data_IF_332606510361
#
_entry.id   IF_332606510361
#
_cell.length_a   1.000
_cell.length_b   1.000
_cell.length_c   1.000
_cell.angle_alpha   90.00
_cell.angle_beta   90.00
_cell.angle_gamma   90.00
#
_symmetry.space_group_name_H-M   'P 1'
#
loop_
_entity.id
_entity.type
_entity.pdbx_description
1 polymer ?
#
# COMPACT_ATOMS: atom_id res chain seq x y z
N UNK A 1 49.84 -16.96 -18.03
CA UNK A 1 50.26 -16.36 -16.64
C UNK A 1 48.63 -15.64 -17.10
N UNK A 2 47.87 -15.66 -16.23
CA UNK A 2 46.45 -14.61 -15.93
C UNK A 2 46.90 -13.52 -14.97
N UNK A 3 46.49 -12.19 -15.67
CA UNK A 3 46.90 -11.37 -14.74
C UNK A 3 44.89 -10.58 -14.62
N UNK A 4 44.10 -9.93 -13.48
CA UNK A 4 43.13 -9.31 -14.09
C UNK A 4 41.86 -9.50 -14.18
N UNK A 5 41.02 -9.41 -13.35
CA UNK A 5 40.97 -7.94 -12.48
C UNK A 5 39.96 -8.43 -11.21
N UNK A 6 40.89 -7.65 -10.37
CA UNK A 6 39.84 -7.44 -9.29
C UNK A 6 38.84 -6.47 -8.87
N UNK A 7 37.92 -6.83 -9.27
CA UNK A 7 36.34 -5.77 -9.22
C UNK A 7 36.18 -5.37 -7.79
N UNK A 8 37.28 -4.18 -7.55
CA UNK A 8 36.86 -3.29 -6.23
C UNK A 8 35.23 -2.73 -6.65
N UNK A 9 34.75 -3.50 -5.84
CA UNK A 9 33.33 -2.63 -5.76
C UNK A 9 33.35 -1.76 -4.82
N UNK A 10 33.83 -0.59 -4.85
CA UNK A 10 33.63 1.02 -4.64
C UNK A 10 32.09 0.94 -3.60
N UNK A 11 32.79 0.65 -2.49
CA UNK A 11 31.82 0.81 -1.49
C UNK A 11 31.37 2.10 -1.27
N UNK A 12 30.50 2.89 -1.73
CA UNK A 12 30.50 4.43 -1.17
C UNK A 12 29.33 4.32 0.34
N UNK A 13 30.34 5.27 0.64
CA UNK A 13 29.73 5.40 2.38
C UNK A 13 28.51 6.22 2.16
N UNK A 14 27.58 5.48 1.81
CA UNK A 14 25.83 6.02 1.96
C UNK A 14 25.98 6.65 3.27
N UNK A 15 26.41 7.93 3.59
CA UNK A 15 25.77 8.32 4.75
C UNK A 15 24.27 8.03 5.37
N UNK A 16 24.22 8.09 6.43
CA UNK A 16 23.39 8.06 7.17
C UNK A 16 21.53 9.03 6.85
N UNK A 17 20.87 8.73 5.98
CA UNK A 17 19.83 9.15 5.80
C UNK A 17 18.94 8.35 6.44
N UNK A 18 18.01 9.52 7.83
CA UNK A 18 17.36 8.50 8.49
C UNK A 18 15.84 8.60 7.18
N UNK A 19 14.74 7.36 7.38
CA UNK A 19 13.62 7.00 6.28
C UNK A 19 13.42 5.83 6.47
N UNK A 20 12.67 5.09 5.72
CA UNK A 20 12.16 3.65 4.95
C UNK A 20 13.04 3.27 3.19
N UNK A 21 13.06 2.30 3.50
CA UNK A 21 13.66 1.80 2.27
C UNK A 21 12.42 0.12 2.11
N UNK A 22 12.46 0.31 1.12
CA UNK A 22 11.47 -1.10 0.51
C UNK A 22 12.62 -2.01 -0.18
N UNK A 23 12.90 -2.69 0.04
CA UNK A 23 13.65 -3.95 -0.82
C UNK A 23 13.07 -4.97 -1.31
N UNK A 24 12.70 -4.93 -2.53
CA UNK A 24 12.06 -5.61 -3.95
C UNK A 24 12.61 -7.20 -3.79
N UNK A 25 13.96 -6.95 -3.44
CA UNK A 25 14.41 -8.71 -3.85
C UNK A 25 14.44 -9.44 -2.42
N UNK A 26 14.49 -9.38 -1.47
CA UNK A 26 14.05 -9.76 -0.14
C UNK A 26 12.86 -9.43 0.40
N UNK A 27 12.15 -8.57 0.18
CA UNK A 27 10.50 -8.31 0.01
C UNK A 27 10.98 -7.73 2.11
N UNK A 28 11.36 -6.50 1.96
CA UNK A 28 11.46 -5.97 3.24
C UNK A 28 11.44 -4.46 3.26
N UNK A 29 11.03 -4.07 4.43
CA UNK A 29 10.96 -3.06 4.92
C UNK A 29 11.56 -2.53 5.19
N UNK A 30 12.73 -1.64 5.71
CA UNK A 30 13.95 -1.54 6.48
C UNK A 30 13.06 0.45 6.70
N UNK A 31 13.58 0.45 7.89
CA UNK A 31 13.61 2.17 8.81
C UNK A 31 14.98 2.23 9.42
N UNK A 32 15.21 3.45 8.89
CA UNK A 32 16.45 3.88 9.71
C UNK A 32 16.23 4.90 10.59
N UNK A 33 17.09 4.63 12.14
CA UNK A 33 16.26 5.65 13.12
C UNK A 33 17.34 5.98 13.78
N UNK A 34 17.39 7.72 14.23
CA UNK A 34 18.50 8.30 14.92
C UNK A 34 18.51 7.34 16.51
N UNK A 35 17.96 6.99 17.38
CA UNK A 35 17.62 6.66 18.34
C UNK A 35 16.56 5.34 18.52
N UNK A 36 17.10 4.18 19.71
CA UNK A 36 16.25 2.90 19.81
C UNK A 36 14.46 3.50 20.23
N UNK A 37 14.16 4.37 21.23
CA UNK A 37 12.77 4.39 20.94
C UNK A 37 11.96 5.42 20.22
N UNK A 38 12.84 5.76 18.51
CA UNK A 38 12.52 6.07 17.48
C UNK A 38 11.66 4.73 17.23
N UNK A 39 12.73 3.87 16.96
CA UNK A 39 12.23 2.48 16.30
C UNK A 39 11.55 1.49 16.33
N UNK A 40 11.35 1.48 17.85
CA UNK A 40 10.47 0.64 19.03
C UNK A 40 8.48 1.55 18.73
N UNK A 41 9.06 3.17 18.31
CA UNK A 41 7.88 3.46 18.42
C UNK A 41 7.67 3.33 16.81
N UNK A 42 8.53 3.20 15.96
CA UNK A 42 7.88 2.82 14.19
C UNK A 42 7.55 1.61 14.26
N UNK A 43 8.37 0.87 14.79
CA UNK A 43 7.99 -0.70 14.72
C UNK A 43 6.16 -1.35 15.40
N UNK A 44 5.52 -0.13 16.61
CA UNK A 44 4.68 -0.49 16.60
C UNK A 44 3.27 0.21 15.93
N UNK A 45 4.13 1.36 15.27
CA UNK A 45 3.20 1.88 14.10
C UNK A 45 2.97 0.83 13.00
N UNK A 46 3.96 0.55 12.41
CA UNK A 46 4.37 -0.67 11.27
C UNK A 46 3.32 -1.52 11.61
N UNK A 47 3.65 -2.61 13.02
CA UNK A 47 2.78 -3.58 13.39
C UNK A 47 1.22 -3.06 12.97
N UNK A 48 0.88 -2.11 13.54
CA UNK A 48 -0.52 -1.69 13.80
C UNK A 48 -1.05 -1.44 12.19
N UNK A 49 -0.65 -0.42 11.69
CA UNK A 49 -0.71 -0.54 9.68
C UNK A 49 -0.94 -1.55 9.16
N UNK A 50 0.11 -2.72 9.41
CA UNK A 50 -0.34 -3.91 8.50
C UNK A 50 -1.13 -5.11 8.53
N UNK A 51 -1.61 -5.03 10.40
CA UNK A 51 -2.62 -5.54 10.58
C UNK A 51 -3.87 -4.88 10.42
N UNK A 52 -4.32 -3.36 10.21
CA UNK A 52 -4.92 -2.81 10.03
C UNK A 52 -5.63 -2.74 8.76
N UNK A 53 -4.56 -2.45 8.29
CA UNK A 53 -4.73 -2.04 6.38
C UNK A 53 -4.92 -3.57 5.39
N UNK A 54 -3.97 -4.23 5.42
CA UNK A 54 -3.65 -5.79 4.84
C UNK A 54 -4.22 -6.56 5.72
N UNK A 55 -4.67 -6.82 6.79
CA UNK A 55 -5.03 -7.39 7.72
C UNK A 55 -4.19 -8.93 7.87
N UNK A 56 -2.64 -8.42 8.26
CA UNK A 56 -1.75 -9.33 8.37
C UNK A 56 -1.49 -9.48 10.02
N UNK A 57 -0.87 -11.56 9.97
CA UNK A 57 -1.08 -11.49 11.42
C UNK A 57 0.87 -11.43 11.55
N UNK A 58 1.15 -10.99 12.84
CA UNK A 58 2.62 -10.07 13.12
C UNK A 58 3.52 -11.71 13.25
N UNK A 59 3.08 -12.79 13.55
CA UNK A 59 4.12 -13.94 13.82
C UNK A 59 3.93 -15.13 12.74
N UNK A 60 3.08 -14.98 11.92
CA UNK A 60 2.72 -15.76 10.70
C UNK A 60 3.32 -14.77 9.57
N UNK A 61 3.15 -13.68 9.51
CA UNK A 61 2.89 -13.45 7.75
C UNK A 61 3.61 -12.03 7.95
N UNK A 62 4.58 -11.84 8.53
CA UNK A 62 5.77 -10.58 8.95
C UNK A 62 6.47 -11.28 10.11
N UNK A 63 7.38 -10.79 9.99
CA UNK A 63 8.37 -10.64 11.22
C UNK A 63 9.55 -9.36 11.63
N UNK A 64 9.10 -8.94 12.74
CA UNK A 64 9.66 -7.42 13.10
C UNK A 64 11.42 -7.61 13.43
N UNK A 65 12.60 -7.65 13.01
CA UNK A 65 13.75 -7.17 14.08
C UNK A 65 13.84 -5.50 14.15
N UNK A 66 14.77 -5.03 15.28
CA UNK A 66 14.95 -4.10 15.55
C UNK A 66 17.14 -4.27 15.76
N UNK A 67 17.44 -4.00 14.97
CA UNK A 67 19.30 -3.90 15.45
C UNK A 67 19.78 -3.03 15.34
N UNK A 68 20.82 -2.44 16.48
CA UNK A 68 21.41 -1.17 16.57
C UNK A 68 22.46 -1.53 15.64
N UNK A 69 23.04 -0.14 14.97
CA UNK A 69 24.54 -0.71 14.07
C UNK A 69 25.68 -0.66 15.26
N UNK A 70 26.09 -1.53 14.73
CA UNK A 70 27.59 -1.70 15.61
C UNK A 70 28.75 -0.42 15.74
N UNK A 71 28.60 0.93 14.45
CA UNK A 71 28.58 1.96 15.46
C UNK A 71 27.97 3.18 16.04
N UNK A 72 26.86 2.68 16.85
CA UNK A 72 26.19 3.31 17.51
C UNK A 72 25.48 4.70 16.93
N UNK A 73 25.35 4.65 15.67
CA UNK A 73 25.05 5.32 15.00
C UNK A 73 23.91 6.04 14.57
N UNK A 74 23.03 4.48 14.78
CA UNK A 74 21.61 4.64 14.55
C UNK A 74 21.22 3.05 14.88
N UNK A 75 19.89 3.35 14.36
CA UNK A 75 19.03 1.83 14.61
C UNK A 75 18.22 1.39 13.63
N UNK A 76 18.20 0.11 12.94
CA UNK A 76 17.98 -0.39 11.64
C UNK A 76 16.38 -1.55 12.12
N UNK A 77 15.45 -0.85 12.42
CA UNK A 77 14.15 -1.56 12.02
C UNK A 77 13.46 -2.39 11.01
N UNK A 78 13.87 -3.87 10.68
CA UNK A 78 13.38 -4.61 9.84
C UNK A 78 12.41 -5.33 9.91
N UNK A 79 11.18 -5.30 8.66
CA UNK A 79 10.24 -6.06 8.61
C UNK A 79 10.19 -6.92 7.52
N UNK A 80 9.92 -8.15 7.39
CA UNK A 80 10.24 -9.24 6.32
C UNK A 80 8.67 -10.10 6.28
N UNK A 81 8.19 -9.99 5.10
CA UNK A 81 7.33 -10.55 4.35
C UNK A 81 6.88 -12.06 3.86
N UNK A 82 6.68 -12.92 4.76
CA UNK A 82 6.95 -14.56 4.84
C UNK A 82 5.77 -14.93 3.74
N UNK A 83 4.63 -14.95 3.87
CA UNK A 83 3.66 -15.09 3.58
C UNK A 83 3.32 -14.39 1.70
N UNK A 84 2.75 -15.23 1.25
CA UNK A 84 1.90 -14.50 -0.25
C UNK A 84 1.17 -13.49 0.26
N UNK A 85 0.13 -13.11 1.31
CA UNK A 85 -0.66 -12.24 1.73
C UNK A 85 0.39 -11.38 1.88
N UNK A 86 1.76 -11.96 2.63
CA UNK A 86 1.93 -10.72 3.29
C UNK A 86 3.01 -10.04 2.37
N UNK A 87 3.54 -10.46 1.06
CA UNK A 87 4.09 -10.41 -0.39
C UNK A 87 3.58 -9.48 -0.88
N UNK A 88 1.92 -10.22 -0.98
CA UNK A 88 1.08 -9.04 -1.68
C UNK A 88 0.96 -7.36 -1.40
N UNK A 89 0.73 -7.64 -0.07
CA UNK A 89 0.55 -6.42 0.50
C UNK A 89 1.77 -5.40 0.27
N UNK A 90 3.37 -5.98 0.33
CA UNK A 90 4.60 -5.14 0.38
C UNK A 90 4.30 -4.84 -0.86
N UNK A 91 3.97 -5.35 -2.07
CA UNK A 91 3.71 -4.99 -3.33
C UNK A 91 2.76 -3.76 -3.57
N UNK A 92 1.83 -3.90 -2.87
CA UNK A 92 0.58 -2.86 -2.57
C UNK A 92 0.93 -1.44 -2.21
N UNK A 93 2.09 -1.91 -1.18
CA UNK A 93 2.47 -1.06 -0.66
C UNK A 93 3.40 0.29 -1.60
N UNK A 94 4.71 -0.93 -1.95
CA UNK A 94 5.32 -0.33 -2.95
C UNK A 94 4.87 0.48 -4.63
N UNK A 95 3.77 -0.01 -4.82
CA UNK A 95 3.43 0.59 -5.62
C UNK A 95 2.40 1.45 -5.84
N UNK A 96 2.01 1.74 -4.41
CA UNK A 96 1.27 2.97 -4.29
C UNK A 96 -0.09 2.87 -4.10
N UNK A 97 -0.56 1.37 -4.14
CA UNK A 97 -1.97 1.51 -3.99
C UNK A 97 -2.93 1.23 -3.16
N UNK A 98 -2.08 1.64 -1.87
CA UNK A 98 -2.37 1.99 0.12
C UNK A 98 -1.47 3.18 0.22
N UNK A 99 -2.00 4.58 -0.63
CA UNK A 99 -1.55 5.80 0.60
C UNK A 99 -0.76 5.83 1.01
N UNK A 100 -2.00 5.56 1.98
CA UNK A 100 -2.50 5.94 3.33
C UNK A 100 -1.68 5.10 4.83
N UNK A 101 -1.11 3.79 4.04
CA UNK A 101 -0.67 2.73 4.52
C UNK A 101 0.75 3.24 4.56
N UNK A 102 1.20 3.67 3.36
CA UNK A 102 2.65 4.06 3.26
C UNK A 102 2.99 5.14 4.02
N UNK A 103 1.98 6.20 4.17
CA UNK A 103 2.59 7.43 4.38
C UNK A 103 2.61 7.23 6.15
N UNK A 104 1.54 6.30 7.25
CA UNK A 104 1.64 6.15 8.32
C UNK A 104 2.80 5.27 8.82
N UNK A 105 3.63 4.66 7.95
CA UNK A 105 4.89 3.58 7.73
C UNK A 105 6.12 4.76 7.65
N UNK A 106 5.92 5.33 6.36
CA UNK A 106 7.49 6.27 6.57
C UNK A 106 7.05 7.27 7.15
N UNK A 107 6.32 7.83 8.16
CA UNK A 107 6.10 8.50 8.90
C UNK A 107 5.82 7.97 10.57
N UNK A 108 6.26 6.76 10.62
CA UNK A 108 6.15 6.54 12.01
C UNK A 108 6.59 6.54 13.20
N UNK A 109 7.83 6.98 12.94
CA UNK A 109 8.68 7.43 13.83
C UNK A 109 8.50 9.03 14.79
N UNK A 110 7.62 9.93 13.87
CA UNK A 110 7.64 10.98 14.88
C UNK A 110 6.23 11.08 15.67
N UNK A 111 6.40 11.33 16.71
CA UNK A 111 5.55 11.25 18.05
C UNK A 111 4.07 11.65 17.60
N UNK A 112 2.91 11.05 17.85
CA UNK A 112 1.54 11.54 17.81
C UNK A 112 1.15 12.62 18.53
N UNK A 113 1.11 13.73 17.49
CA UNK A 113 0.82 15.19 18.12
C UNK A 113 -0.44 15.27 17.75
N UNK A 114 -1.50 15.77 18.36
CA UNK A 114 -3.05 16.26 17.60
C UNK A 114 -2.87 16.87 16.43
N UNK A 115 -1.85 17.72 15.92
CA UNK A 115 -1.43 18.57 14.65
C UNK A 115 -1.51 17.29 13.65
N UNK A 116 -0.73 16.29 13.54
CA UNK A 116 -0.53 15.77 12.52
C UNK A 116 -1.95 14.91 12.21
N UNK A 117 -2.77 15.26 12.77
CA UNK A 117 -4.36 14.67 12.01
C UNK A 117 -4.58 15.61 10.87
N UNK A 118 -4.67 16.59 10.94
CA UNK A 118 -4.30 17.79 9.51
C UNK A 118 -3.28 17.71 8.86
N UNK A 119 -1.79 17.19 9.01
CA UNK A 119 -0.86 16.88 8.05
C UNK A 119 -1.78 16.06 7.04
N UNK A 120 -2.33 14.97 7.50
CA UNK A 120 -3.08 14.11 6.95
C UNK A 120 -3.90 14.46 5.86
N UNK A 121 -4.56 14.95 5.86
CA UNK A 121 -5.54 15.84 5.20
C UNK A 121 -5.10 17.07 4.16
N UNK A 122 -3.77 17.81 4.42
CA UNK A 122 -2.92 18.78 3.61
C UNK A 122 -2.19 18.16 2.77
N UNK A 123 -1.55 16.88 3.32
CA UNK A 123 -0.50 16.73 1.89
C UNK A 123 -0.73 15.90 0.63
N UNK A 124 -0.20 17.05 0.03
CA UNK A 124 -0.57 17.19 -1.51
C UNK A 124 -0.63 15.56 -2.49
N UNK A 125 0.48 14.66 -2.00
CA UNK A 125 0.30 13.33 -3.15
C UNK A 125 -0.63 12.51 -2.24
N UNK A 126 -1.34 12.71 -0.80
CA UNK A 126 -2.61 12.07 -0.72
C UNK A 126 -3.80 12.77 -1.45
N UNK A 127 -3.84 13.55 -1.99
CA UNK A 127 -4.95 14.51 -2.67
C UNK A 127 -5.48 13.20 -3.74
N UNK A 128 -6.63 13.01 -3.75
CA UNK A 128 -7.34 12.20 -4.53
C UNK A 128 -6.73 13.13 -5.47
N UNK A 129 -5.89 12.37 -6.64
CA UNK A 129 -5.74 12.75 -8.42
C UNK A 129 -7.14 12.72 -9.13
N UNK A 130 -7.53 13.56 -9.12
CA UNK A 130 -8.66 14.10 -9.77
C UNK A 130 -8.50 14.35 -11.13
N UNK A 131 -7.37 13.74 -11.58
CA UNK A 131 -7.10 13.76 -13.17
C UNK A 131 -7.27 12.08 -13.65
N UNK A 132 -7.86 11.10 -12.93
CA UNK A 132 -8.75 10.62 -13.56
C UNK A 132 -10.15 10.45 -12.51
N UNK A 133 -10.89 11.11 -13.51
CA UNK A 133 -12.22 11.17 -13.97
C UNK A 133 -12.50 9.93 -14.28
N UNK A 134 -13.29 9.04 -13.68
CA UNK A 134 -14.08 7.61 -14.14
C UNK A 134 -14.27 8.15 -15.33
N UNK A 135 -13.50 7.33 -16.30
CA UNK A 135 -14.94 7.60 -17.65
C UNK A 135 -15.92 7.33 -17.44
N UNK A 136 -16.99 7.58 -16.66
CA UNK A 136 -18.41 7.71 -16.75
C UNK A 136 -18.35 7.01 -18.26
N UNK A 137 -18.31 6.33 -18.91
CA UNK A 137 -19.07 5.60 -20.04
C UNK A 137 -20.55 6.52 -19.77
N UNK A 138 -20.17 7.49 -20.98
CA UNK A 138 -21.47 8.68 -20.79
C UNK A 138 -22.22 7.80 -21.60
N UNK A 139 -23.59 8.07 -20.67
CA UNK A 139 -24.60 7.37 -20.78
C UNK A 139 -24.98 7.03 -22.20
N UNK A 140 -24.80 5.88 -22.66
CA UNK A 140 -25.69 6.15 -23.94
C UNK A 140 -26.50 6.21 -24.23
N UNK A 141 -27.02 7.08 -24.74
CA UNK A 141 -28.49 7.57 -24.67
C UNK A 141 -29.52 6.63 -24.64
N UNK A 142 -30.16 6.46 -23.05
CA UNK A 142 -30.69 5.98 -22.54
C UNK A 142 -32.78 6.20 -23.16
N UNK A 143 -32.70 6.52 -24.75
CA UNK A 143 -33.78 5.97 -25.33
C UNK A 143 -33.91 4.91 -25.85
N UNK A 144 -32.59 3.99 -26.41
CA UNK A 144 -32.94 2.59 -26.57
C UNK A 144 -32.73 1.55 -25.75
N UNK A 145 -32.71 1.77 -24.64
CA UNK A 145 -33.17 0.99 -23.53
C UNK A 145 -34.51 0.49 -23.06
N UNK A 146 -35.10 2.11 -22.67
CA UNK A 146 -36.33 2.52 -22.83
C UNK A 146 -37.45 1.42 -23.58
N UNK A 147 -36.67 1.73 -25.03
CA UNK A 147 -37.64 0.97 -26.20
C UNK A 147 -37.31 -0.78 -25.95
N UNK A 148 -36.42 -0.89 -25.62
CA UNK A 148 -36.22 -2.69 -25.52
C UNK A 148 -36.95 -3.09 -24.12
N UNK A 149 -37.57 -2.60 -22.94
CA UNK A 149 -37.57 -2.47 -21.62
C UNK A 149 -39.24 -2.75 -21.83
N UNK A 150 -40.08 -1.55 -22.73
CA UNK A 150 -41.16 -1.44 -22.91
C UNK A 150 -42.01 -2.64 -24.02
N UNK A 151 -40.62 -3.15 -25.31
CA UNK A 151 -41.16 -4.10 -26.28
C UNK A 151 -40.86 -5.63 -25.43
N UNK A 152 -39.91 -5.50 -24.42
CA UNK A 152 -40.31 -6.59 -23.58
C UNK A 152 -41.51 -7.26 -22.41
N UNK A 153 -42.13 -5.92 -22.03
CA UNK A 153 -43.10 -5.70 -21.37
C UNK A 153 -44.69 -5.98 -21.98
N UNK A 154 -44.12 -5.62 -23.38
CA UNK A 154 -45.81 -5.49 -24.44
C UNK A 154 -45.95 -6.88 -24.90
N UNK A 155 -44.42 -7.93 -25.14
CA UNK A 155 -44.53 -9.59 -25.07
C UNK A 155 -44.94 -10.39 -23.73
N UNK A 156 -44.54 -10.16 -22.85
CA UNK A 156 -44.68 -10.77 -21.82
C UNK A 156 -46.17 -10.48 -21.16
N UNK A 157 -47.01 -9.66 -21.66
CA UNK A 157 -48.29 -8.86 -21.22
C UNK A 157 -49.44 -9.65 -22.79
N UNK A 158 -48.60 -9.90 -24.07
CA UNK A 158 -49.33 -10.88 -25.00
C UNK A 158 -49.40 -12.06 -24.62
N UNK A 159 -48.32 -12.98 -24.07
CA UNK A 159 -47.63 -14.06 -23.91
C UNK A 159 -48.84 -14.58 -22.34
N UNK A 160 -48.80 -13.78 -21.74
CA UNK A 160 -49.79 -13.90 -20.53
C UNK A 160 -51.46 -13.73 -20.62
N UNK A 161 -51.75 -12.85 -21.20
CA UNK A 161 -53.28 -12.65 -22.06
C UNK A 161 -53.24 -13.58 -22.89
N UNK A 162 -52.94 -14.63 -23.54
CA UNK A 162 -53.46 -15.84 -24.64
C UNK A 162 -53.57 -16.88 -23.81
N UNK A 163 -53.38 -17.03 -22.14
CA UNK A 163 -53.50 -17.87 -21.73
C UNK A 163 -54.26 -18.61 -20.94
N UNK A 164 -55.93 -17.93 -21.39
CA UNK A 164 -57.17 -17.45 -20.22
C UNK A 164 -58.15 -17.62 -21.80
N UNK A 165 -58.23 -18.57 -22.70
CA UNK A 165 -58.91 -19.07 -23.34
C UNK A 165 -58.85 -20.59 -24.17
N UNK A 166 -58.85 -21.75 -23.32
CA UNK A 166 -59.20 -22.53 -23.33
C UNK A 166 -59.77 -23.58 -22.13
#
# INVERSE_FOLDING_TARGET
MMLNEGQLTEHTEEGFQPGVCYDGDNVRLEGLYPDELSAWRAKRVWKSALESYFLLECENDIEFDVQSDPTGSCYKLLCDFKTACARYAFWRITNGQTPEAQYLIETAHIPDCDARKYDFLTAADLRPTQKNEPTMLAPANNRAAAVSILTMVKRLVHILGNKSRF
#
